data_IF_475417373363
#
_entry.id   IF_475417373363
#
_cell.length_a   1.000
_cell.length_b   1.000
_cell.length_c   1.000
_cell.angle_alpha   90.00
_cell.angle_beta   90.00
_cell.angle_gamma   90.00
#
_symmetry.space_group_name_H-M   'P 1'
#
loop_
_entity.id
_entity.type
_entity.pdbx_description
1 polymer ?
#
# COMPACT_ATOMS: atom_id res chain seq x y z
N UNK A 1 -13.49 -24.71 -23.02
CA UNK A 1 -13.63 -22.95 -22.98
C UNK A 1 -12.37 -22.72 -22.56
N UNK A 2 -11.59 -21.84 -23.24
CA UNK A 2 -10.13 -21.07 -22.68
C UNK A 2 -10.56 -20.24 -21.96
N UNK A 3 -10.07 -20.80 -20.85
CA UNK A 3 -10.77 -19.89 -19.25
C UNK A 3 -9.48 -18.94 -19.66
N UNK A 4 -10.12 -17.58 -19.88
CA UNK A 4 -9.44 -16.55 -19.51
C UNK A 4 -8.33 -16.39 -18.57
N UNK A 5 -7.35 -16.61 -18.82
CA UNK A 5 -6.20 -16.66 -18.43
C UNK A 5 -5.58 -14.94 -17.90
N UNK A 6 -5.68 -14.89 -16.44
CA UNK A 6 -5.70 -13.73 -15.74
C UNK A 6 -4.29 -13.17 -16.01
N UNK A 7 -3.98 -11.92 -17.00
CA UNK A 7 -2.87 -11.76 -16.89
C UNK A 7 -2.01 -11.02 -16.31
N UNK A 8 -0.51 -10.74 -15.84
CA UNK A 8 -0.03 -10.00 -14.97
C UNK A 8 -0.58 -8.79 -14.95
N UNK A 9 -0.80 -8.05 -15.74
CA UNK A 9 -1.77 -6.24 -15.77
C UNK A 9 -2.25 -6.35 -14.91
N UNK A 10 -3.76 -7.65 -15.03
CA UNK A 10 -4.96 -7.96 -14.45
C UNK A 10 -4.17 -8.09 -12.91
N UNK A 11 -3.35 -8.70 -12.38
CA UNK A 11 -2.72 -8.70 -11.33
C UNK A 11 -2.82 -7.75 -10.65
N UNK A 12 -1.71 -6.76 -11.51
CA UNK A 12 -1.67 -5.17 -10.95
C UNK A 12 -2.15 -4.45 -10.63
N UNK A 13 -3.34 -4.43 -11.30
CA UNK A 13 -4.64 -3.73 -11.45
C UNK A 13 -5.30 -3.46 -10.04
N UNK A 14 -5.58 -5.26 -10.04
CA UNK A 14 -5.97 -5.51 -8.57
C UNK A 14 -5.28 -4.81 -6.98
N UNK A 15 -4.27 -5.49 -7.74
CA UNK A 15 -3.05 -4.84 -6.69
C UNK A 15 -3.12 -3.09 -5.98
N UNK A 16 -3.39 -2.31 -6.89
CA UNK A 16 -3.32 -1.11 -7.07
C UNK A 16 -4.68 -0.54 -6.21
N UNK A 17 -5.69 -1.59 -7.20
CA UNK A 17 -7.34 -1.60 -6.18
C UNK A 17 -7.43 -1.60 -4.96
N UNK A 18 -6.61 -2.80 -4.41
CA UNK A 18 -6.72 -3.30 -3.65
C UNK A 18 -5.85 -2.25 -1.81
N UNK A 19 -4.39 -1.50 -2.28
CA UNK A 19 -3.84 -0.20 -2.09
C UNK A 19 -4.54 0.16 -1.65
N UNK A 20 -5.19 1.05 -2.80
CA UNK A 20 -6.54 2.35 -2.80
C UNK A 20 -7.24 1.90 -1.85
N UNK A 21 -7.83 1.14 -1.34
CA UNK A 21 -9.06 0.59 -0.37
C UNK A 21 -8.31 0.96 0.79
N UNK A 22 -7.22 0.08 1.01
CA UNK A 22 -6.28 -0.16 2.14
C UNK A 22 -6.14 1.37 2.74
N UNK A 23 -5.79 2.17 1.97
CA UNK A 23 -5.55 3.84 2.32
C UNK A 23 -6.77 4.39 2.69
N UNK A 24 -7.90 4.10 2.08
CA UNK A 24 -9.20 4.54 2.63
C UNK A 24 -10.02 4.18 3.82
N UNK A 25 -9.88 2.86 3.94
CA UNK A 25 -10.04 1.96 5.44
C UNK A 25 -9.04 2.63 6.90
N UNK A 26 -7.83 3.06 6.59
CA UNK A 26 -6.72 3.44 7.33
C UNK A 26 -7.42 5.32 7.65
N UNK A 27 -7.49 5.58 6.60
CA UNK A 27 -7.88 6.99 6.98
C UNK A 27 -9.11 7.19 7.70
N UNK A 28 -10.27 6.49 7.53
CA UNK A 28 -10.88 6.07 8.51
C UNK A 28 -11.19 5.84 9.63
N UNK A 29 -10.25 4.88 9.61
CA UNK A 29 -9.78 4.59 11.17
C UNK A 29 -9.14 5.73 11.80
N UNK A 30 -8.22 6.16 11.24
CA UNK A 30 -7.51 7.69 11.82
C UNK A 30 -8.30 8.66 12.00
N UNK A 31 -9.56 9.06 11.54
CA UNK A 31 -10.23 9.55 12.02
C UNK A 31 -11.46 9.66 13.38
N UNK A 32 -11.43 7.88 13.39
CA UNK A 32 -12.48 7.27 14.55
C UNK A 32 -11.17 7.64 15.81
N UNK A 33 -10.20 7.47 15.41
CA UNK A 33 -9.38 6.92 16.70
C UNK A 33 -8.91 8.34 17.08
N UNK A 34 -8.94 9.68 16.08
CA UNK A 34 -8.49 11.16 16.30
C UNK A 34 -9.81 12.23 16.19
N UNK A 35 -10.53 12.01 16.49
CA UNK A 35 -12.22 12.44 16.31
C UNK A 35 -11.98 14.35 16.13
N UNK A 36 -11.07 15.10 17.11
CA UNK A 36 -10.28 16.13 17.27
C UNK A 36 -9.36 16.75 16.22
N UNK A 37 -8.71 15.86 15.08
CA UNK A 37 -7.64 16.25 14.51
C UNK A 37 -8.27 16.98 13.09
N UNK A 38 -7.19 17.83 12.64
CA UNK A 38 -7.83 18.34 11.32
C UNK A 38 -7.91 17.30 10.56
N UNK A 39 -8.22 17.87 9.24
CA UNK A 39 -8.10 17.04 8.03
C UNK A 39 -6.75 16.99 7.84
N UNK A 40 -5.65 17.90 7.69
CA UNK A 40 -4.90 18.02 7.29
C UNK A 40 -3.95 17.09 8.57
N UNK A 41 -3.80 17.10 10.22
CA UNK A 41 -3.55 16.29 10.44
C UNK A 41 -3.37 14.93 10.57
N UNK A 42 -4.94 14.78 10.37
CA UNK A 42 -5.13 13.25 9.45
C UNK A 42 -4.56 12.65 8.47
N UNK A 43 -3.86 13.29 7.25
CA UNK A 43 -3.84 13.24 6.31
C UNK A 43 -2.11 12.98 6.82
N UNK A 44 -1.19 13.99 7.66
CA UNK A 44 0.15 13.76 8.02
C UNK A 44 0.23 12.17 8.84
N UNK A 45 -0.63 11.67 9.38
CA UNK A 45 -0.54 10.39 10.67
C UNK A 45 -0.49 9.00 9.27
N UNK A 46 -1.47 9.89 8.43
CA UNK A 46 -1.88 8.83 7.03
C UNK A 46 -0.36 8.43 6.46
N UNK A 47 0.27 9.29 6.29
CA UNK A 47 1.95 9.48 4.94
C UNK A 47 2.84 8.90 6.19
N UNK A 48 2.64 9.02 7.59
CA UNK A 48 3.79 8.57 8.53
C UNK A 48 3.26 7.17 8.35
N UNK A 49 2.15 6.32 8.39
CA UNK A 49 1.77 5.15 8.58
C UNK A 49 2.11 4.51 6.88
N UNK A 50 1.93 5.00 5.84
CA UNK A 50 2.21 4.74 4.57
C UNK A 50 4.13 4.76 4.66
N UNK A 51 4.50 5.32 5.47
CA UNK A 51 6.00 4.65 5.72
C UNK A 51 6.52 3.74 6.72
N UNK A 52 6.07 4.15 7.66
CA UNK A 52 6.47 3.29 8.47
C UNK A 52 5.62 1.09 8.17
N UNK A 53 4.36 1.41 7.82
CA UNK A 53 3.50 0.17 7.51
C UNK A 53 4.14 -1.12 8.23
N UNK A 54 3.55 -0.78 9.60
CA UNK A 54 3.14 -1.33 10.45
C UNK A 54 3.28 -3.29 10.51
N UNK A 55 4.25 -3.81 9.98
CA UNK A 55 3.70 -5.58 9.54
C UNK A 55 4.48 -5.81 8.04
N UNK A 56 4.55 -4.52 7.19
CA UNK A 56 5.54 -5.02 5.98
C UNK A 56 6.65 -3.88 6.16
N UNK A 57 7.05 -4.03 6.99
CA UNK A 57 8.43 -3.21 7.09
C UNK A 57 9.83 -3.62 6.65
N UNK A 58 9.56 -4.74 5.35
CA UNK A 58 10.65 -6.09 4.57
C UNK A 58 9.51 -5.08 2.69
N UNK A 59 8.26 -5.17 2.65
CA UNK A 59 7.29 -5.31 1.95
C UNK A 59 6.34 -5.95 2.13
N UNK A 60 5.44 -6.36 0.66
CA UNK A 60 4.10 -6.99 1.07
C UNK A 60 4.75 -8.28 0.49
N UNK A 61 5.86 -9.18 0.16
CA UNK A 61 6.05 -10.04 -0.45
C UNK A 61 7.37 -10.33 -0.62
N UNK A 62 8.30 -11.79 -0.25
CA UNK A 62 9.01 -11.76 -0.77
C UNK A 62 9.83 -11.08 -1.65
N UNK A 63 11.26 -10.72 -1.60
CA UNK A 63 11.96 -10.15 -2.42
C UNK A 63 12.72 -11.59 -3.54
N UNK A 64 12.77 -11.14 -4.50
CA UNK A 64 13.88 -11.70 -5.61
C UNK A 64 15.25 -11.27 -5.20
N UNK A 65 16.65 -11.85 -4.85
CA UNK A 65 17.98 -11.58 -4.81
C UNK A 65 18.22 -11.19 -6.06
N UNK A 66 18.48 -9.51 -6.48
CA UNK A 66 18.83 -9.34 -7.91
C UNK A 66 20.75 -8.61 -7.67
N UNK A 67 21.55 -8.92 -8.32
CA UNK A 67 22.53 -8.83 -8.35
C UNK A 67 22.38 -7.05 -9.00
N UNK A 68 22.57 -6.36 -7.54
CA UNK A 68 22.45 -4.57 -8.09
C UNK A 68 23.65 -4.27 -9.16
N UNK A 69 23.91 -4.03 -10.41
CA UNK A 69 24.84 -3.59 -11.23
C UNK A 69 25.38 -2.57 -10.19
N UNK A 70 26.69 -2.27 -10.45
CA UNK A 70 27.23 -0.74 -9.91
C UNK A 70 26.75 0.12 -10.75
N UNK A 71 26.47 1.77 -10.11
CA UNK A 71 26.08 2.95 -10.54
C UNK A 71 27.39 2.74 -11.17
N UNK A 72 26.94 3.58 -12.37
CA UNK A 72 28.28 4.77 -13.18
C UNK A 72 28.53 5.58 -12.28
#
# INVERSE_FOLDING_TARGET
MDGDQETPSDRLRQAFEMFEFGVEMMAANLRRRHPAASAEAIEHLLEAWLADRPGALDGDADGIPVQLLPSP
#
